data_IF_679380927756
#
_entry.id   IF_679380927756
#
_cell.length_a   1.000
_cell.length_b   1.000
_cell.length_c   1.000
_cell.angle_alpha   90.00
_cell.angle_beta   90.00
_cell.angle_gamma   90.00
#
_symmetry.space_group_name_H-M   'P 1'
#
loop_
_entity.id
_entity.type
_entity.pdbx_description
1 polymer ?
#
# COMPACT_ATOMS: atom_id res chain seq x y z
N UNK A 1 12.96 -1.51 -3.62
CA UNK A 1 12.93 -2.71 -3.56
C UNK A 1 11.56 -3.90 -3.95
N UNK A 2 10.54 -2.62 -3.87
CA UNK A 2 9.49 -3.75 -4.65
C UNK A 2 9.80 -4.10 -6.52
N UNK A 3 10.44 -3.31 -7.01
CA UNK A 3 10.98 -3.80 -8.13
C UNK A 3 11.82 -4.61 -8.13
N UNK A 4 12.98 -4.88 -7.18
CA UNK A 4 13.47 -6.01 -6.91
C UNK A 4 12.99 -7.66 -6.59
N UNK A 5 11.97 -7.19 -6.03
CA UNK A 5 11.15 -8.23 -5.94
C UNK A 5 10.27 -8.77 -6.89
N UNK A 6 9.62 -7.96 -7.51
CA UNK A 6 8.94 -8.24 -9.14
C UNK A 6 10.04 -8.97 -9.97
N UNK A 7 11.32 -8.38 -9.89
CA UNK A 7 12.72 -9.61 -10.81
C UNK A 7 12.84 -10.63 -10.19
N UNK A 8 12.45 -10.73 -9.01
CA UNK A 8 12.98 -11.96 -8.71
C UNK A 8 12.26 -13.11 -8.74
N UNK A 9 10.69 -12.57 -8.70
CA UNK A 9 9.82 -13.20 -8.49
C UNK A 9 8.68 -14.11 -9.73
N UNK A 10 9.17 -12.49 -10.39
CA UNK A 10 8.88 -12.79 -11.95
C UNK A 10 7.37 -12.65 -12.02
N UNK A 11 6.32 -12.27 -13.29
CA UNK A 11 4.89 -12.29 -13.06
C UNK A 11 4.03 -13.17 -13.12
N UNK A 12 2.90 -12.50 -13.00
CA UNK A 12 1.11 -13.74 -12.49
C UNK A 12 1.38 -14.57 -11.18
N UNK A 13 2.18 -14.11 -10.50
CA UNK A 13 1.83 -14.77 -9.20
C UNK A 13 1.08 -14.18 -8.35
N UNK A 14 0.42 -14.69 -7.29
CA UNK A 14 -0.82 -14.57 -6.11
C UNK A 14 -0.66 -12.88 -5.63
N UNK A 15 -1.18 -12.18 -5.35
CA UNK A 15 -1.10 -11.26 -4.50
C UNK A 15 0.18 -11.72 -3.16
N UNK A 16 -0.78 -12.06 -2.36
CA UNK A 16 -0.33 -12.76 -1.07
C UNK A 16 1.21 -13.46 -1.71
N UNK A 17 2.00 -13.85 -2.48
CA UNK A 17 3.55 -13.92 -2.16
C UNK A 17 4.03 -13.56 -2.93
N UNK A 18 3.65 -11.94 -3.45
CA UNK A 18 4.28 -10.75 -3.36
C UNK A 18 4.65 -9.93 -2.16
N UNK A 19 3.25 -10.09 -1.43
CA UNK A 19 3.25 -9.52 0.22
C UNK A 19 4.26 -10.10 0.78
N UNK A 20 4.39 -11.46 0.57
CA UNK A 20 5.41 -12.22 1.70
C UNK A 20 7.18 -12.05 0.91
N UNK A 21 7.06 -11.69 0.21
CA UNK A 21 7.97 -11.69 -0.87
C UNK A 21 8.62 -10.10 -0.51
N UNK A 22 8.32 -9.13 -0.33
CA UNK A 22 8.29 -7.82 0.02
C UNK A 22 8.71 -7.96 1.51
N UNK A 23 7.66 -8.55 2.21
CA UNK A 23 8.02 -8.99 3.68
C UNK A 23 9.10 -9.28 4.23
N UNK A 24 10.01 -10.15 3.77
CA UNK A 24 11.08 -10.88 3.71
C UNK A 24 11.73 -9.78 3.50
N UNK A 25 12.07 -9.18 2.24
CA UNK A 25 12.77 -7.91 1.66
C UNK A 25 13.23 -6.94 2.41
N UNK A 26 12.05 -6.27 3.29
CA UNK A 26 11.98 -5.28 4.18
C UNK A 26 12.48 -6.08 5.29
N UNK A 27 12.89 -7.21 6.07
CA UNK A 27 12.89 -7.77 6.76
C UNK A 27 14.70 -8.14 6.69
N UNK A 28 14.83 -7.98 5.52
CA UNK A 28 16.17 -8.47 5.20
C UNK A 28 17.24 -7.37 5.16
N UNK A 29 16.89 -5.91 4.85
CA UNK A 29 17.02 -4.95 4.66
C UNK A 29 16.82 -3.66 6.19
N UNK A 30 16.81 -4.56 7.04
CA UNK A 30 16.67 -3.79 8.35
C UNK A 30 15.69 -3.04 8.51
N UNK A 31 14.70 -2.29 7.25
CA UNK A 31 14.03 -1.55 7.59
C UNK A 31 12.34 -1.95 8.34
N UNK A 32 11.87 -0.85 9.43
CA UNK A 32 11.02 -1.44 9.75
C UNK A 32 9.70 -1.22 9.48
N UNK A 33 8.79 -1.67 9.44
CA UNK A 33 7.25 -2.12 9.50
C UNK A 33 6.53 -3.24 9.83
N UNK A 34 4.96 -2.77 9.32
CA UNK A 34 4.11 -3.07 10.06
C UNK A 34 3.21 -4.18 8.67
N UNK A 35 2.92 -5.27 8.44
CA UNK A 35 2.30 -5.85 7.72
C UNK A 35 1.11 -5.91 8.53
N UNK A 36 0.20 -6.09 7.46
CA UNK A 36 -1.65 -5.90 7.62
C UNK A 36 -1.85 -4.51 8.62
N UNK A 37 -0.78 -3.64 8.63
CA UNK A 37 -1.67 -2.72 9.72
C UNK A 37 -2.79 -2.37 9.35
N UNK A 38 -3.05 -2.46 10.49
CA UNK A 38 -5.19 -2.36 10.75
C UNK A 38 -5.29 -1.11 11.51
N UNK A 39 -6.56 -0.61 11.15
CA UNK A 39 -6.61 0.69 11.24
C UNK A 39 -8.70 0.77 11.98
N UNK A 40 -8.73 1.84 12.81
CA UNK A 40 -10.14 1.64 12.52
C UNK A 40 -10.52 2.96 12.16
N UNK A 41 -12.43 3.07 12.01
CA UNK A 41 -12.78 4.42 11.67
C UNK A 41 -13.54 4.68 12.78
N UNK A 42 -13.52 5.76 13.18
CA UNK A 42 -14.88 6.36 14.05
C UNK A 42 -15.94 7.41 13.37
N UNK A 43 -17.29 6.88 13.97
CA UNK A 43 -18.26 8.53 13.18
C UNK A 43 -19.11 8.62 14.37
N UNK A 44 -19.23 9.78 14.64
CA UNK A 44 -19.74 10.37 15.74
C UNK A 44 -19.10 9.87 17.34
N UNK A 45 -18.12 9.87 17.18
CA UNK A 45 -17.67 9.33 18.73
C UNK A 45 -17.68 7.44 18.85
N UNK A 46 -18.12 6.93 18.02
CA UNK A 46 -18.39 5.49 17.99
C UNK A 46 -17.60 4.74 17.11
N UNK A 47 -16.74 3.91 17.45
CA UNK A 47 -15.74 2.60 16.08
C UNK A 47 -16.73 1.90 15.28
N UNK A 48 -16.60 2.21 13.93
CA UNK A 48 -17.28 1.76 13.26
C UNK A 48 -16.49 -0.18 12.92
N UNK A 49 -17.33 -0.51 13.14
CA UNK A 49 -16.73 -2.42 13.71
C UNK A 49 -15.90 -3.05 13.07
N UNK A 50 -16.18 -2.37 11.57
CA UNK A 50 -15.63 -3.07 10.47
C UNK A 50 -14.19 -2.40 10.45
N UNK A 51 -13.26 -3.76 10.73
CA UNK A 51 -11.57 -3.42 11.03
C UNK A 51 -11.23 -3.41 9.21
N UNK A 52 -10.19 -1.96 8.92
CA UNK A 52 -9.91 -1.93 7.02
C UNK A 52 -8.14 -1.79 7.98
N UNK A 53 -7.53 -2.32 6.92
CA UNK A 53 -5.88 -3.05 7.09
C UNK A 53 -5.16 -2.18 5.87
N UNK A 54 -4.41 -1.61 5.64
CA UNK A 54 -3.22 -1.63 4.77
C UNK A 54 -2.00 -2.68 4.55
N UNK A 55 -1.67 -2.67 3.73
CA UNK A 55 -0.52 -4.15 3.64
C UNK A 55 0.59 -4.31 3.98
N UNK A 56 1.01 -2.59 4.36
CA UNK A 56 1.91 -2.42 4.66
C UNK A 56 2.19 -0.91 5.50
N UNK A 57 2.63 -0.79 6.63
CA UNK A 57 3.18 0.81 6.89
C UNK A 57 4.90 0.32 7.26
N UNK A 58 5.63 1.51 6.33
CA UNK A 58 6.89 1.12 6.37
C UNK A 58 7.42 2.67 7.13
N UNK A 59 8.33 2.40 7.94
CA UNK A 59 8.79 3.37 8.64
C UNK A 59 7.82 4.31 9.06
N UNK A 60 6.66 4.04 9.93
CA UNK A 60 5.64 4.78 10.20
C UNK A 60 5.35 5.90 9.36
N UNK A 61 5.34 6.02 8.24
CA UNK A 61 5.21 6.78 7.42
C UNK A 61 5.10 6.64 6.05
N UNK A 62 5.10 5.81 5.29
CA UNK A 62 4.65 5.12 4.13
C UNK A 62 3.30 3.64 3.93
N UNK A 63 2.67 3.92 3.49
CA UNK A 63 1.68 3.23 3.00
C UNK A 63 1.72 2.32 1.96
N UNK A 64 2.18 1.05 2.02
CA UNK A 64 1.88 0.36 0.65
C UNK A 64 0.89 -0.67 0.54
N UNK A 65 0.43 -0.52 -0.85
CA UNK A 65 -0.49 -1.47 -1.04
C UNK A 65 -0.23 -2.28 -2.27
N UNK A 66 -0.36 -3.40 -2.20
CA UNK A 66 0.12 -4.73 -3.04
C UNK A 66 -0.83 -5.23 -3.94
N UNK A 67 -0.53 -4.64 -5.54
CA UNK A 67 -1.91 -5.44 -6.17
C UNK A 67 -1.24 -6.96 -7.21
N UNK A 68 -1.93 -7.69 -7.46
CA UNK A 68 -1.32 -8.87 -8.49
C UNK A 68 -2.98 -8.62 -9.47
N UNK A 69 -2.74 -7.59 -10.22
CA UNK A 69 -3.96 -7.62 -11.21
C UNK A 69 -3.51 -7.62 -12.89
N UNK A 70 -4.19 -7.55 -13.64
CA UNK A 70 -3.55 -7.03 -14.95
C UNK A 70 -3.36 -5.80 -15.34
N UNK A 71 -4.24 -4.92 -14.75
CA UNK A 71 -3.79 -3.29 -15.13
C UNK A 71 -4.55 -2.73 -13.74
N UNK A 72 -3.67 -1.82 -13.20
CA UNK A 72 -4.41 -0.75 -12.33
C UNK A 72 -5.78 -0.26 -12.15
N UNK A 73 -6.43 -0.26 -11.72
CA UNK A 73 -7.88 0.65 -11.77
C UNK A 73 -7.94 1.58 -10.78
N UNK A 74 -9.46 2.38 -10.88
CA UNK A 74 -9.66 3.36 -10.28
C UNK A 74 -9.84 3.11 -8.69
N UNK A 75 -10.77 1.91 -8.54
CA UNK A 75 -10.91 1.00 -7.73
C UNK A 75 -9.46 0.84 -6.28
N UNK A 76 -8.25 0.56 -7.12
CA UNK A 76 -7.39 0.67 -6.22
C UNK A 76 -6.66 1.71 -5.66
N UNK A 77 -6.78 2.58 -6.43
CA UNK A 77 -6.40 3.97 -6.64
C UNK A 77 -7.05 4.29 -5.14
N UNK A 78 -8.20 4.84 -5.47
CA UNK A 78 -9.24 5.36 -4.27
C UNK A 78 -9.59 4.51 -2.92
N UNK A 79 -9.36 3.36 -2.88
CA UNK A 79 -8.67 2.56 -1.92
C UNK A 79 -7.65 3.08 -0.92
N UNK A 80 -6.78 3.41 -1.93
CA UNK A 80 -5.11 3.65 -1.30
C UNK A 80 -5.04 5.15 -0.86
N UNK A 81 -6.11 5.88 -1.59
CA UNK A 81 -6.09 7.49 -1.24
C UNK A 81 -7.05 7.45 -0.06
N UNK A 82 -8.13 6.89 -0.26
CA UNK A 82 -9.05 7.03 0.98
C UNK A 82 -8.66 6.15 2.77
N UNK A 83 -7.66 5.26 2.79
CA UNK A 83 -6.35 4.63 3.35
C UNK A 83 -5.97 6.06 4.03
N UNK A 84 -5.26 6.53 3.10
CA UNK A 84 -4.25 7.52 3.42
C UNK A 84 -5.23 8.83 4.02
N UNK A 85 -6.33 8.92 3.40
CA UNK A 85 -7.09 10.51 4.32
C UNK A 85 -7.28 9.57 5.75
N UNK A 86 -7.85 8.54 5.82
CA UNK A 86 -8.39 8.07 7.20
C UNK A 86 -7.11 7.95 8.40
N UNK A 87 -6.20 7.89 7.94
CA UNK A 87 -4.83 7.49 8.87
C UNK A 87 -3.86 8.57 8.73
N UNK A 88 -4.25 9.26 8.26
CA UNK A 88 -3.68 10.78 8.29
C UNK A 88 -1.98 10.45 7.80
N UNK A 89 -1.54 9.30 7.05
CA UNK A 89 -0.22 8.75 6.53
C UNK A 89 -0.08 9.98 4.93
N UNK A 90 1.25 10.69 5.22
CA UNK A 90 0.90 11.27 3.31
C UNK A 90 1.46 10.81 2.24
N UNK A 91 2.06 9.62 2.80
CA UNK A 91 2.85 9.17 1.56
C UNK A 91 2.12 7.84 1.18
N UNK A 92 2.01 7.45 0.53
CA UNK A 92 1.35 6.09 0.03
C UNK A 92 1.95 5.65 -1.51
N UNK A 93 1.87 4.02 -1.83
CA UNK A 93 2.61 3.50 -2.96
C UNK A 93 1.70 2.61 -3.07
N UNK A 94 1.20 2.61 -4.49
CA UNK A 94 0.61 1.66 -4.67
C UNK A 94 0.96 0.62 -6.33
N UNK A 95 1.35 -0.50 -6.16
CA UNK A 95 2.23 -1.26 -6.39
C UNK A 95 1.40 -2.18 -7.16
N UNK A 96 1.88 -2.68 -8.53
CA UNK A 96 0.99 -3.88 -9.04
C UNK A 96 2.43 -5.16 -9.47
N UNK A 97 2.41 -5.61 -8.82
CA UNK A 97 3.51 -7.31 -9.13
C UNK A 97 2.70 -8.36 -10.68
N UNK A 98 1.89 -8.14 -10.57
CA UNK A 98 1.59 -9.23 -11.83
C UNK A 98 1.91 -8.94 -13.27
N UNK A 99 1.72 -7.95 -14.10
CA UNK A 99 2.08 -7.66 -15.42
C UNK A 99 3.80 -8.03 -15.60
N UNK A 100 3.88 -8.20 -16.41
CA UNK A 100 5.71 -8.00 -17.30
C UNK A 100 5.95 -7.18 -17.17
N UNK A 101 5.81 -5.68 -17.05
CA UNK A 101 6.09 -4.63 -16.65
C UNK A 101 5.38 -3.59 -15.44
N UNK A 102 5.92 -3.90 -14.30
CA UNK A 102 5.03 -3.67 -12.75
C UNK A 102 4.40 -2.10 -13.41
N UNK A 103 3.67 -1.91 -12.56
CA UNK A 103 3.01 -0.22 -12.39
C UNK A 103 3.22 0.30 -10.99
N UNK A 104 4.18 1.35 -10.86
CA UNK A 104 3.81 1.66 -9.47
C UNK A 104 3.40 3.31 -9.37
N UNK A 105 3.00 3.50 -8.52
CA UNK A 105 2.38 5.01 -8.75
C UNK A 105 2.43 5.31 -7.22
N UNK A 106 2.93 6.92 -7.10
CA UNK A 106 3.55 7.18 -5.59
C UNK A 106 2.75 8.37 -5.36
N UNK A 107 1.77 8.73 -4.14
CA UNK A 107 0.55 9.44 -3.67
C UNK A 107 1.27 10.29 -2.57
N UNK A 108 1.02 11.23 -2.84
CA UNK A 108 1.25 12.70 -1.49
C UNK A 108 -0.09 12.97 -1.25
N UNK A 109 -0.36 12.83 0.06
CA UNK A 109 -1.33 13.54 0.69
C UNK A 109 -1.04 15.26 1.01
N UNK A 110 -1.84 16.34 0.97
CA UNK A 110 -1.61 17.45 1.21
C UNK A 110 -2.79 17.52 2.34
N UNK A 111 -2.39 17.46 3.99
CA UNK A 111 -3.33 17.30 5.08
C UNK A 111 -4.25 18.67 4.70
N UNK A 112 -3.28 19.97 4.97
CA UNK A 112 -4.20 21.43 4.63
C UNK A 112 -5.29 21.23 3.87
N UNK A 113 -5.30 20.42 3.07
CA UNK A 113 -6.06 21.08 1.38
C UNK A 113 -7.32 19.89 1.09
N UNK A 114 -6.11 18.90 2.06
CA UNK A 114 -6.93 17.09 1.32
C UNK A 114 -6.88 16.74 -0.11
N UNK A 115 -6.19 17.46 -0.56
CA UNK A 115 -5.59 17.26 -1.85
C UNK A 115 -4.83 15.87 -2.05
N UNK A 116 -5.32 15.23 -3.06
CA UNK A 116 -3.95 14.29 -3.56
C UNK A 116 -3.01 14.16 -4.66
N UNK A 117 -1.77 14.37 -4.76
CA UNK A 117 -0.73 14.47 -6.04
C UNK A 117 -0.21 12.96 -6.26
N UNK A 118 -0.27 12.88 -7.42
CA UNK A 118 0.95 11.43 -7.94
C UNK A 118 2.50 12.30 -7.95
N UNK A 119 2.90 11.27 -7.89
CA UNK A 119 5.04 12.01 -8.17
C UNK A 119 5.77 10.88 -8.15
#
# INVERSE_FOLDING_TARGET
>A
MCQQVHREMGPFLNEYMYQEALDISLEENGIEKVKEYYFYVTYHGRQIRHRHYADFLVNKSVMIECKAVERLGTEHRQQLWNYMRLTNICIGILYNFAPVHDQCERYYLDKATGNMYLF
#
